data_IF_134187169369
#
_entry.id   IF_134187169369
#
_cell.length_a   1.000
_cell.length_b   1.000
_cell.length_c   1.000
_cell.angle_alpha   90.00
_cell.angle_beta   90.00
_cell.angle_gamma   90.00
#
_symmetry.space_group_name_H-M   'P 1'
#
loop_
_entity.id
_entity.type
_entity.pdbx_description
1 polymer ?
#
# COMPACT_ATOMS: atom_id res chain seq x y z
N UNK A 1 -1.67 1.09 -4.72
CA UNK A 1 -2.74 1.90 -3.51
C UNK A 1 -1.99 2.23 -2.23
N UNK A 2 -2.42 3.26 -1.85
CA UNK A 2 -1.82 3.78 -0.62
C UNK A 2 -3.17 3.77 0.40
N UNK A 3 -2.77 4.03 1.88
CA UNK A 3 -3.77 4.39 2.92
C UNK A 3 -3.51 4.91 3.74
N UNK A 4 -4.20 6.14 4.70
CA UNK A 4 -3.80 6.66 5.80
C UNK A 4 -4.59 6.12 6.86
N UNK A 5 -3.90 5.54 8.10
CA UNK A 5 -4.56 5.18 9.19
C UNK A 5 -3.54 6.05 10.24
N UNK A 6 -4.45 6.43 11.27
CA UNK A 6 -4.25 7.31 12.15
C UNK A 6 -3.07 8.35 11.91
N UNK A 7 -3.28 9.22 10.68
CA UNK A 7 -2.52 9.89 10.12
C UNK A 7 -1.01 9.48 9.64
N UNK A 8 -0.86 8.02 9.80
CA UNK A 8 0.26 7.47 8.91
C UNK A 8 -0.33 7.25 7.73
N UNK A 9 0.79 7.43 6.61
CA UNK A 9 0.57 7.14 5.44
C UNK A 9 1.05 5.40 5.05
N UNK A 10 0.87 4.41 4.41
CA UNK A 10 0.88 2.85 4.23
C UNK A 10 0.77 2.60 2.97
N UNK A 11 1.78 1.92 2.43
CA UNK A 11 1.91 1.45 1.17
C UNK A 11 1.51 -0.09 1.02
N UNK A 12 0.21 -0.17 0.19
CA UNK A 12 -0.47 -1.56 0.17
C UNK A 12 0.89 -2.85 -1.10
N UNK A 13 1.36 -2.08 -1.26
CA UNK A 13 2.33 -2.78 -2.98
C UNK A 13 3.27 -3.62 -2.19
N UNK A 14 3.57 -3.14 -1.20
CA UNK A 14 4.63 -3.50 -0.34
C UNK A 14 4.72 -4.63 0.63
N UNK A 15 3.63 -5.56 0.35
CA UNK A 15 3.10 -7.08 1.10
C UNK A 15 4.64 -8.34 -0.11
N UNK A 16 4.32 -7.66 -1.49
CA UNK A 16 5.37 -8.42 -2.06
C UNK A 16 6.86 -8.15 -2.07
N UNK A 17 7.28 -7.61 -0.82
CA UNK A 17 8.66 -7.64 -0.38
C UNK A 17 9.10 -8.32 0.78
N UNK A 18 8.24 -8.87 1.23
CA UNK A 18 8.60 -9.39 2.28
C UNK A 18 9.64 -11.09 2.07
N UNK A 19 10.41 -10.66 3.26
CA UNK A 19 11.98 -12.04 3.63
C UNK A 19 11.44 -13.10 3.70
N UNK A 20 11.94 -14.28 3.45
CA UNK A 20 11.51 -15.14 4.12
C UNK A 20 11.41 -15.49 5.50
N UNK A 21 12.08 -14.74 6.28
CA UNK A 21 12.53 -14.68 7.72
C UNK A 21 11.20 -13.94 8.25
N UNK A 22 10.51 -13.02 7.30
CA UNK A 22 9.13 -12.54 7.63
C UNK A 22 8.13 -13.26 7.25
N UNK A 23 7.84 -14.04 6.45
CA UNK A 23 7.16 -15.28 6.41
C UNK A 23 7.08 -16.77 7.10
N UNK A 24 8.33 -17.14 7.72
CA UNK A 24 7.99 -17.55 8.89
C UNK A 24 7.83 -17.32 10.15
N UNK A 25 7.99 -16.09 10.33
CA UNK A 25 7.42 -15.40 11.57
C UNK A 25 5.84 -15.26 11.64
N UNK A 26 5.56 -14.92 10.17
CA UNK A 26 3.93 -14.85 10.44
C UNK A 26 3.35 -16.05 10.31
N UNK A 27 4.05 -17.57 9.65
CA UNK A 27 3.65 -18.49 10.12
C UNK A 27 3.76 -18.62 11.55
N UNK A 28 4.96 -18.45 12.61
CA UNK A 28 4.55 -18.66 13.56
C UNK A 28 3.81 -18.20 14.68
N UNK A 29 3.81 -17.09 14.26
CA UNK A 29 2.69 -15.94 14.85
C UNK A 29 1.24 -16.62 14.65
N UNK A 30 0.62 -16.67 13.53
CA UNK A 30 -0.52 -17.61 12.95
C UNK A 30 -0.92 -18.74 14.01
N UNK A 31 0.25 -19.67 13.85
CA UNK A 31 0.12 -20.94 14.49
C UNK A 31 -0.22 -20.85 16.35
N UNK A 32 0.24 -19.86 16.65
CA UNK A 32 0.34 -19.23 18.18
C UNK A 32 -0.83 -18.04 18.53
N UNK A 33 -1.35 -17.70 17.52
CA UNK A 33 -2.39 -16.84 17.94
C UNK A 33 -4.00 -17.97 17.09
N UNK A 34 -3.25 -19.63 17.05
CA UNK A 34 -4.72 -20.01 16.54
C UNK A 34 -5.70 -19.18 15.40
N UNK A 35 -5.39 -18.56 14.65
CA UNK A 35 -6.01 -17.87 13.48
C UNK A 35 -6.13 -19.31 12.57
N UNK A 36 -5.82 -20.08 12.48
CA UNK A 36 -6.17 -21.36 11.23
C UNK A 36 -5.48 -20.43 9.95
N UNK A 37 -4.54 -19.55 9.66
CA UNK A 37 -4.39 -19.17 8.24
C UNK A 37 -2.88 -19.14 7.87
N UNK A 38 -2.51 -19.65 7.27
CA UNK A 38 -1.39 -19.92 6.67
C UNK A 38 -0.53 -18.67 5.43
N UNK A 39 0.43 -17.93 5.17
CA UNK A 39 1.01 -17.81 4.46
C UNK A 39 0.44 -17.57 3.22
N UNK A 40 0.32 -19.12 2.82
CA UNK A 40 -0.30 -19.65 1.70
C UNK A 40 -1.69 -19.49 1.72
N UNK A 41 -2.27 -19.12 2.56
CA UNK A 41 -3.93 -18.76 2.45
C UNK A 41 -3.90 -17.44 1.94
N UNK A 42 -3.23 -16.58 2.64
CA UNK A 42 -2.83 -15.16 2.46
C UNK A 42 -2.02 -14.95 1.12
N UNK A 43 -1.38 -15.95 0.85
CA UNK A 43 -1.01 -15.71 -0.94
C UNK A 43 -2.29 -15.80 -2.13
N UNK A 44 -2.95 -16.94 -1.57
CA UNK A 44 -3.73 -17.20 -2.71
C UNK A 44 -5.48 -16.02 -2.24
N UNK A 45 -5.22 -15.09 -0.89
CA UNK A 45 -6.17 -13.73 -1.13
C UNK A 45 -5.81 -13.19 -1.61
N UNK A 46 -4.19 -12.70 -1.73
CA UNK A 46 -3.54 -11.82 -2.20
C UNK A 46 -4.14 -11.83 -3.98
N UNK A 47 -3.73 -12.80 -4.21
CA UNK A 47 -3.86 -13.30 -5.77
C UNK A 47 -5.26 -13.30 -6.38
N UNK A 48 -6.56 -13.42 -5.69
CA UNK A 48 -7.52 -12.94 -6.03
C UNK A 48 -8.16 -11.58 -5.89
N UNK A 49 -7.42 -10.48 -5.08
CA UNK A 49 -7.68 -9.56 -4.72
C UNK A 49 -6.89 -8.97 -6.05
N UNK A 50 -5.71 -9.46 -6.77
CA UNK A 50 -5.25 -8.76 -7.89
C UNK A 50 -5.87 -8.83 -9.00
N UNK A 51 -7.17 -9.60 -9.28
CA UNK A 51 -7.79 -9.93 -10.03
C UNK A 51 -9.02 -8.23 -9.85
N UNK A 52 -9.54 -8.03 -8.85
CA UNK A 52 -10.64 -7.36 -8.86
C UNK A 52 -9.50 -5.73 -8.73
N UNK A 53 -10.81 -4.74 -9.19
CA UNK A 53 -11.13 -3.16 -9.23
C UNK A 53 -10.28 -2.74 -7.98
N UNK A 54 -9.76 -1.54 -7.86
CA UNK A 54 -10.17 -0.88 -6.08
C UNK A 54 -10.88 -0.58 -5.53
N UNK A 55 -12.23 -0.38 -5.90
CA UNK A 55 -13.09 -0.06 -5.29
C UNK A 55 -13.37 -1.14 -4.55
N UNK A 56 -13.56 -2.67 -5.64
CA UNK A 56 -13.90 -3.79 -4.97
C UNK A 56 -13.12 -4.24 -3.89
N UNK A 57 -11.58 -4.43 -4.37
CA UNK A 57 -10.59 -4.52 -3.29
C UNK A 57 -10.86 -3.92 -2.10
N UNK A 58 -11.23 -2.59 -1.68
CA UNK A 58 -11.56 -2.06 -0.62
C UNK A 58 -12.51 -2.48 -0.34
N UNK A 59 -13.75 -2.91 -0.71
CA UNK A 59 -15.20 -3.46 0.29
C UNK A 59 -14.86 -5.50 0.75
N UNK A 60 -13.68 -6.10 0.20
CA UNK A 60 -13.38 -7.21 -0.16
C UNK A 60 -13.27 -8.14 1.28
N UNK A 61 -13.75 -9.04 2.21
CA UNK A 61 -13.05 -9.74 3.15
C UNK A 61 -11.98 -9.52 3.60
N UNK A 62 -10.79 -9.55 2.54
CA UNK A 62 -9.32 -10.05 2.65
C UNK A 62 -8.59 -8.97 2.51
N UNK A 63 -9.65 -7.25 2.74
CA UNK A 63 -8.85 -6.25 3.02
C UNK A 63 -8.04 -5.95 3.97
N UNK A 64 -8.60 -6.60 5.14
CA UNK A 64 -8.19 -6.30 6.33
C UNK A 64 -7.25 -6.71 7.07
N UNK A 65 -6.54 -8.02 5.55
CA UNK A 65 -5.01 -9.11 6.11
C UNK A 65 -4.36 -8.44 5.06
N UNK A 66 -4.13 -7.04 3.89
CA UNK A 66 -3.69 -6.90 3.15
C UNK A 66 -3.72 -5.46 4.17
N UNK A 67 -4.36 -4.50 5.24
CA UNK A 67 -4.06 -3.39 5.93
C UNK A 67 -3.11 -3.51 6.61
N UNK A 68 -3.52 -5.05 7.27
CA UNK A 68 -2.78 -5.48 8.29
C UNK A 68 -1.02 -5.91 8.34
N UNK A 69 -1.07 -6.36 6.84
CA UNK A 69 0.29 -6.37 6.71
C UNK A 69 1.20 -5.79 6.46
N UNK A 70 0.25 -4.67 5.64
CA UNK A 70 0.66 -3.33 4.97
C UNK A 70 1.86 -2.47 6.23
N UNK A 71 0.86 -2.55 7.42
CA UNK A 71 1.17 -1.87 8.61
C UNK A 71 2.25 -2.56 9.57
N UNK A 72 2.17 -4.04 9.76
CA UNK A 72 2.98 -4.88 10.04
C UNK A 72 4.67 -4.95 9.34
N UNK A 73 4.44 -4.83 7.97
CA UNK A 73 5.67 -4.71 7.24
C UNK A 73 6.48 -2.96 7.56
N UNK A 74 5.11 -2.09 7.39
CA UNK A 74 5.87 -0.75 7.74
C UNK A 74 7.11 -0.44 9.16
N UNK A 75 6.40 -1.26 10.24
CA UNK A 75 6.95 -1.10 11.32
C UNK A 75 8.75 -1.87 11.52
N UNK A 76 7.91 -3.03 10.42
CA UNK A 76 9.42 -4.04 10.18
C UNK A 76 10.70 -3.05 9.13
N UNK A 77 10.26 -2.47 8.37
CA UNK A 77 11.34 -1.44 7.60
C UNK A 77 11.67 -0.31 8.36
N UNK A 78 10.86 0.19 9.72
CA UNK A 78 11.44 0.92 10.33
C UNK A 78 12.21 0.20 11.75
N UNK A 79 12.50 -0.92 11.53
CA UNK A 79 13.38 -1.57 12.63
C UNK A 79 12.78 -1.78 13.66
N UNK A 80 11.27 -1.77 14.00
CA UNK A 80 10.67 -2.19 15.17
C UNK A 80 10.14 -3.32 15.19
N UNK A 81 9.94 -3.72 16.12
CA UNK A 81 9.94 -5.20 16.18
C UNK A 81 7.83 -5.06 17.05
N UNK A 82 6.97 -5.20 15.86
CA UNK A 82 4.95 -5.42 15.93
C UNK A 82 5.27 -6.63 15.51
N UNK A 83 4.15 -7.36 16.60
CA UNK A 83 3.66 -8.51 15.88
C UNK A 83 2.64 -8.30 14.94
N UNK A 84 2.32 -8.88 13.95
CA UNK A 84 1.02 -9.37 13.13
C UNK A 84 -0.16 -9.48 14.16
N UNK A 85 -0.55 -9.96 15.39
CA UNK A 85 -1.66 -9.47 16.07
C UNK A 85 -1.62 -8.05 16.25
N UNK A 86 -0.51 -7.58 16.81
CA UNK A 86 -0.62 -5.72 16.81
C UNK A 86 -1.04 -5.02 16.15
N UNK A 87 -0.47 -5.22 14.93
CA UNK A 87 -0.74 -4.68 13.60
C UNK A 87 -2.40 -5.13 13.40
N UNK A 88 -2.85 -6.22 13.07
CA UNK A 88 -4.74 -6.60 13.50
C UNK A 88 -5.33 -5.86 14.51
N UNK A 89 -4.89 -5.51 15.82
CA UNK A 89 -5.35 -4.75 16.57
C UNK A 89 -5.66 -3.20 16.48
N UNK A 90 -4.41 -2.91 15.41
CA UNK A 90 -4.76 -1.58 15.16
C UNK A 90 -5.49 -0.99 14.03
N UNK A 91 -6.16 -1.96 13.11
CA UNK A 91 -6.98 -1.69 12.70
C UNK A 91 -8.17 -1.74 13.33
N UNK A 92 -8.90 -0.64 13.42
CA UNK A 92 -9.86 -0.51 14.02
C UNK A 92 -11.37 -0.56 12.89
N UNK A 93 -12.31 -1.64 13.88
CA UNK A 93 -13.22 -2.32 12.97
C UNK A 93 -13.70 -1.78 11.86
N UNK A 94 -12.98 -1.21 10.59
CA UNK A 94 -12.78 -0.10 9.69
C UNK A 94 -14.12 1.09 9.54
N UNK A 95 -13.59 2.03 10.67
CA UNK A 95 -13.50 2.68 11.18
C UNK A 95 -12.79 4.10 9.50
N UNK A 96 -13.94 4.62 9.43
CA UNK A 96 -13.70 5.58 8.05
C UNK A 96 -13.65 6.92 8.15
N UNK A 97 -13.75 7.29 9.46
CA UNK A 97 -12.52 8.33 10.33
C UNK A 97 -11.21 8.40 10.14
N UNK A 98 -10.85 6.88 10.67
CA UNK A 98 -9.44 6.71 10.94
C UNK A 98 -8.57 6.03 9.96
N UNK A 99 -9.30 5.23 8.83
CA UNK A 99 -8.75 4.68 7.68
C UNK A 99 -9.46 5.26 6.51
N UNK A 100 -8.33 5.82 5.89
CA UNK A 100 -8.72 7.15 4.67
C UNK A 100 -7.99 6.41 3.59
N UNK A 101 -8.43 6.08 2.62
CA UNK A 101 -8.10 5.38 0.89
C UNK A 101 -8.02 6.90 0.14
N UNK A 102 -6.01 6.73 -0.15
CA UNK A 102 -5.92 8.20 -0.93
C UNK A 102 -5.81 7.32 -2.07
N UNK A 103 -6.03 8.23 -3.18
CA UNK A 103 -5.44 8.44 -4.88
C UNK A 103 -4.45 7.97 -5.13
N UNK A 104 -4.17 6.89 -6.17
CA UNK A 104 -2.89 6.74 -6.35
C UNK A 104 -2.31 7.75 -7.23
N UNK A 105 -0.94 7.71 -7.02
CA UNK A 105 0.22 9.07 -7.45
C UNK A 105 -0.23 9.43 -9.05
N UNK A 106 -0.83 10.46 -9.27
CA UNK A 106 -0.93 10.71 -10.63
C UNK A 106 0.60 11.08 -11.42
N UNK A 107 0.33 10.32 -12.83
CA UNK A 107 2.08 10.45 -13.11
C UNK A 107 1.96 11.84 -13.59
N UNK A 108 2.83 12.19 -13.31
CA UNK A 108 3.99 13.30 -13.51
C UNK A 108 3.76 13.73 -15.24
N UNK A 109 2.39 14.40 -15.49
CA UNK A 109 2.18 14.79 -17.15
C UNK A 109 3.74 16.02 -17.04
N UNK A 110 4.78 15.47 -18.06
CA UNK A 110 5.49 16.24 -18.58
C UNK A 110 4.97 18.03 -19.15
N UNK A 111 5.59 19.23 -18.35
CA UNK A 111 4.89 20.09 -18.67
C UNK A 111 5.00 20.45 -20.27
N UNK A 112 4.28 20.34 -21.23
CA UNK A 112 4.04 21.04 -22.48
C UNK A 112 5.10 22.01 -22.52
N UNK A 113 6.11 21.69 -23.46
CA UNK A 113 8.00 22.42 -24.13
C UNK A 113 6.61 23.66 -24.60
N UNK A 114 6.63 24.97 -23.91
CA UNK A 114 6.23 26.67 -24.16
C UNK A 114 6.98 26.36 -25.84
N UNK A 115 6.87 26.36 -27.14
CA UNK A 115 7.43 27.01 -28.52
C UNK A 115 7.75 28.30 -28.47
N UNK A 116 9.38 27.62 -28.26
CA UNK A 116 10.25 29.01 -28.50
C UNK A 116 9.84 29.97 -29.82
N UNK A 117 9.43 31.08 -28.88
CA UNK A 117 8.99 32.37 -29.50
C UNK A 117 9.87 32.43 -30.84
N UNK A 118 9.55 32.72 -32.33
CA UNK A 118 10.63 32.79 -33.10
C UNK A 118 11.51 34.24 -33.04
N UNK A 119 12.68 34.16 -33.63
CA UNK A 119 13.52 35.06 -33.60
C UNK A 119 12.65 36.79 -33.92
N UNK A 120 12.64 37.53 -32.92
CA UNK A 120 12.01 39.32 -33.83
C UNK A 120 12.89 39.30 -35.00
N UNK A 121 12.41 39.49 -36.22
CA UNK A 121 13.55 39.90 -37.80
C UNK A 121 13.93 40.96 -36.99
N UNK A 122 15.18 41.04 -37.07
CA UNK A 122 15.64 43.13 -37.07
C UNK A 122 15.28 43.52 -38.39
N UNK A 123 14.22 44.94 -38.19
CA UNK A 123 14.36 45.71 -39.27
C UNK A 123 16.04 46.12 -39.41
N UNK A 124 16.70 45.88 -39.98
CA UNK A 124 18.12 46.20 -40.72
C UNK A 124 18.04 47.11 -41.56
N UNK A 125 17.93 48.65 -41.24
CA UNK A 125 18.39 49.74 -41.93
C UNK A 125 19.38 50.08 -42.51
N UNK A 126 19.48 50.22 -44.02
CA UNK A 126 20.51 50.87 -44.51
C UNK A 126 19.92 51.15 -46.12
#
# INVERSE_FOLDING_TARGET
MRFVLDGKTYEVDGISRLSLMDVLRFNRESERGDWGVTWADIEDMLNELRGLTDEDRKRHPAAVWLLALSVWRSFRDSGEALTFEAALDRLPALNSERLKWLPDPEDHKPANPRKARPPRRGSGGA
#
